data_IF_508851363766
#
_entry.id   IF_508851363766
#
_cell.length_a   1.000
_cell.length_b   1.000
_cell.length_c   1.000
_cell.angle_alpha   90.00
_cell.angle_beta   90.00
_cell.angle_gamma   90.00
#
_symmetry.space_group_name_H-M   'P 1'
#
loop_
_entity.id
_entity.type
_entity.pdbx_description
1 polymer ?
#
# COMPACT_ATOMS: atom_id res chain seq x y z
N UNK A 1 -22.01 -6.70 25.80
CA UNK A 1 -20.64 -5.70 25.04
C UNK A 1 -19.82 -6.14 25.23
N UNK A 2 -18.80 -5.50 24.45
CA UNK A 2 -17.23 -6.60 25.13
C UNK A 2 -16.88 -5.15 26.28
N UNK A 3 -15.93 -5.68 27.62
CA UNK A 3 -15.72 -4.11 28.56
C UNK A 3 -14.42 -3.19 27.66
N UNK A 4 -13.91 -3.74 26.61
CA UNK A 4 -13.09 -2.58 26.42
C UNK A 4 -13.67 -1.52 25.31
N UNK A 5 -14.95 -1.87 24.94
CA UNK A 5 -15.89 -0.22 24.81
C UNK A 5 -16.53 0.34 25.45
N UNK A 6 -16.16 0.13 26.35
CA UNK A 6 -17.30 0.79 27.68
C UNK A 6 -16.91 2.58 27.43
N UNK A 7 -15.58 2.66 27.65
CA UNK A 7 -15.25 4.28 27.36
C UNK A 7 -16.01 4.81 26.25
N UNK A 8 -16.33 3.97 24.99
CA UNK A 8 -17.08 4.96 24.54
C UNK A 8 -18.76 4.93 24.19
N UNK A 9 -19.14 4.91 25.80
CA UNK A 9 -20.04 5.57 26.37
C UNK A 9 -20.12 6.73 26.72
N UNK A 10 -18.97 7.03 27.38
CA UNK A 10 -19.03 8.79 27.61
C UNK A 10 -19.75 9.25 26.42
N UNK A 11 -19.66 10.42 26.66
CA UNK A 11 -20.36 11.45 25.52
C UNK A 11 -18.90 11.87 24.89
N UNK A 12 -18.73 12.18 23.89
CA UNK A 12 -17.42 12.80 22.94
C UNK A 12 -18.08 12.93 21.73
N UNK A 13 -16.99 13.91 20.89
CA UNK A 13 -17.64 14.31 19.39
C UNK A 13 -17.77 13.40 18.13
N UNK A 14 -16.21 12.63 18.46
CA UNK A 14 -15.98 12.03 17.64
C UNK A 14 -15.44 10.25 18.83
N UNK A 15 -16.20 9.12 18.17
CA UNK A 15 -15.91 8.10 18.64
C UNK A 15 -15.55 7.13 17.11
N UNK A 16 -14.60 6.19 17.62
CA UNK A 16 -14.04 5.42 17.18
C UNK A 16 -13.78 3.51 17.78
N UNK A 17 -14.44 3.02 16.92
CA UNK A 17 -13.86 1.66 17.18
C UNK A 17 -13.13 0.71 16.12
N UNK A 18 -12.03 0.58 16.02
CA UNK A 18 -11.18 -0.50 15.14
C UNK A 18 -10.48 -1.66 15.87
N UNK A 19 -10.19 -2.27 14.54
CA UNK A 19 -9.10 -3.82 14.97
C UNK A 19 -10.53 -4.71 13.82
N UNK A 20 -9.57 -5.82 13.83
CA UNK A 20 -10.06 -7.16 13.25
C UNK A 20 -11.33 -7.36 13.00
N UNK A 21 -11.86 -8.51 12.40
CA UNK A 21 -13.31 -8.83 12.54
C UNK A 21 -13.42 -9.52 13.79
N UNK A 22 -15.02 -9.74 14.09
CA UNK A 22 -15.49 -10.71 15.38
C UNK A 22 -15.33 -9.79 17.00
N UNK A 23 -14.94 -8.43 16.82
CA UNK A 23 -14.55 -7.82 17.59
C UNK A 23 -16.29 -6.97 18.39
N UNK A 24 -17.36 -7.16 17.56
CA UNK A 24 -18.53 -6.50 18.31
C UNK A 24 -18.33 -5.22 17.87
N UNK A 25 -17.53 -4.94 16.71
CA UNK A 25 -17.59 -2.94 16.82
C UNK A 25 -19.11 -2.89 16.19
N UNK A 26 -19.27 -2.85 15.23
CA UNK A 26 -20.73 -2.66 14.74
C UNK A 26 -22.03 -2.91 15.28
N UNK A 27 -22.17 -4.29 16.18
CA UNK A 27 -22.97 -4.11 16.94
C UNK A 27 -22.92 -3.51 18.11
N UNK A 28 -21.80 -3.04 18.59
CA UNK A 28 -21.84 -2.43 19.82
C UNK A 28 -22.42 -1.20 19.53
N UNK A 29 -22.10 -0.27 18.16
CA UNK A 29 -22.97 0.95 17.76
C UNK A 29 -23.91 0.85 17.76
N UNK A 30 -24.67 -0.30 17.08
CA UNK A 30 -25.94 -0.35 16.54
C UNK A 30 -26.76 -0.54 17.96
N UNK A 31 -26.36 -1.24 18.38
CA UNK A 31 -26.87 -1.69 20.01
C UNK A 31 -27.19 0.13 20.44
N UNK A 32 -26.47 0.77 20.78
CA UNK A 32 -26.37 2.52 21.08
C UNK A 32 -27.10 3.17 20.48
N UNK A 33 -27.15 2.99 19.46
CA UNK A 33 -28.30 3.83 18.67
C UNK A 33 -29.53 3.19 19.01
N UNK A 34 -30.36 1.69 18.77
CA UNK A 34 -31.46 1.95 19.40
C UNK A 34 -31.56 1.87 20.81
N UNK A 35 -30.66 1.73 22.24
CA UNK A 35 -30.93 2.62 23.29
C UNK A 35 -31.13 3.67 23.49
N UNK A 36 -30.31 4.45 22.10
CA UNK A 36 -30.50 6.24 22.29
C UNK A 36 -31.57 6.41 22.06
N UNK A 37 -32.41 5.92 21.19
CA UNK A 37 -33.57 5.98 20.27
C UNK A 37 -34.94 5.71 21.35
N UNK A 38 -34.42 4.62 22.09
CA UNK A 38 -35.75 4.08 22.71
C UNK A 38 -35.44 4.88 24.06
N UNK A 39 -34.10 5.74 24.65
CA UNK A 39 -34.33 6.11 25.78
C UNK A 39 -34.81 7.91 25.75
N UNK A 40 -34.55 8.45 24.75
CA UNK A 40 -34.79 10.08 24.31
C UNK A 40 -35.22 10.47 22.91
N UNK A 41 -35.70 11.01 22.35
CA UNK A 41 -35.81 11.40 20.86
C UNK A 41 -34.68 11.34 20.32
N UNK A 42 -34.20 10.41 19.23
CA UNK A 42 -32.64 10.98 18.60
C UNK A 42 -33.19 10.79 16.91
N UNK A 43 -32.16 11.80 16.41
CA UNK A 43 -32.41 11.37 15.07
C UNK A 43 -30.86 11.00 14.61
N UNK A 44 -30.79 9.49 13.97
CA UNK A 44 -29.67 8.89 13.73
C UNK A 44 -29.65 9.06 12.25
N UNK A 45 -28.59 8.90 11.47
CA UNK A 45 -28.22 8.09 10.25
C UNK A 45 -27.16 7.55 10.36
N UNK A 46 -26.98 6.48 9.49
CA UNK A 46 -26.44 5.17 9.39
C UNK A 46 -25.38 5.43 8.09
N UNK A 47 -24.32 5.03 7.79
CA UNK A 47 -23.57 5.95 6.49
C UNK A 47 -22.56 4.85 6.50
N UNK A 48 -22.10 4.60 4.81
CA UNK A 48 -21.42 3.70 4.50
C UNK A 48 -20.84 4.82 2.96
N UNK A 49 -19.76 4.40 2.59
CA UNK A 49 -19.20 5.06 1.32
C UNK A 49 -19.93 4.88 0.29
N UNK A 50 -20.07 3.60 0.01
CA UNK A 50 -21.51 2.95 -1.11
C UNK A 50 -22.67 2.67 -0.18
N UNK A 51 -23.93 2.64 -0.82
CA UNK A 51 -25.42 2.74 -0.63
C UNK A 51 -25.57 1.24 -0.41
N UNK A 52 -25.46 0.58 -2.08
CA UNK A 52 -26.34 -0.58 -2.03
C UNK A 52 -26.16 -1.26 -0.70
N UNK A 53 -25.14 -1.41 0.00
CA UNK A 53 -24.79 -2.69 0.52
C UNK A 53 -24.97 -2.59 2.46
N UNK A 54 -25.40 -1.17 2.91
CA UNK A 54 -26.06 -0.44 3.73
C UNK A 54 -27.38 -0.48 4.45
N UNK A 55 -28.33 -0.61 2.99
CA UNK A 55 -29.82 -0.88 3.34
C UNK A 55 -30.02 -2.27 3.90
N UNK A 56 -29.14 -3.39 3.44
CA UNK A 56 -29.34 -4.96 4.18
C UNK A 56 -28.55 -5.27 4.81
N UNK A 57 -27.45 -4.71 5.50
CA UNK A 57 -26.44 -5.44 6.53
C UNK A 57 -26.83 -4.64 7.73
N UNK A 58 -26.34 -2.83 7.88
CA UNK A 58 -26.78 -1.91 8.77
C UNK A 58 -28.16 -2.26 9.91
N UNK A 59 -29.24 -2.02 8.41
CA UNK A 59 -30.97 -1.91 8.65
C UNK A 59 -30.88 -3.53 9.62
N UNK A 60 -30.68 -4.48 8.96
CA UNK A 60 -31.26 -5.83 9.75
C UNK A 60 -30.30 -5.81 10.57
N UNK A 61 -29.15 -5.62 11.20
CA UNK A 61 -28.86 -5.65 12.36
C UNK A 61 -29.16 -4.49 13.17
N UNK A 62 -29.63 -3.41 13.17
CA UNK A 62 -30.83 -2.81 13.75
C UNK A 62 -31.93 -3.28 14.63
N UNK A 63 -32.73 -4.07 13.07
CA UNK A 63 -33.83 -4.46 13.44
C UNK A 63 -33.45 -6.00 14.21
N UNK A 64 -32.57 -6.45 14.33
CA UNK A 64 -32.31 -7.53 15.38
C UNK A 64 -31.88 -7.37 16.59
N UNK A 65 -31.21 -5.98 16.44
CA UNK A 65 -31.01 -5.58 18.46
C UNK A 65 -32.54 -5.35 18.73
N UNK A 66 -33.34 -4.54 18.18
CA UNK A 66 -34.79 -3.75 18.48
C UNK A 66 -35.15 -5.20 18.40
N UNK A 67 -35.13 -6.43 18.45
CA UNK A 67 -36.09 -7.47 18.81
C UNK A 67 -35.41 -8.36 20.20
N UNK A 68 -34.03 -8.68 19.59
CA UNK A 68 -33.35 -9.03 21.06
C UNK A 68 -33.83 -8.00 22.05
N UNK A 69 -33.82 -6.99 22.22
CA UNK A 69 -34.28 -6.02 23.31
C UNK A 69 -35.55 -6.21 23.67
N UNK A 70 -36.44 -6.76 22.97
CA UNK A 70 -37.94 -6.64 23.40
C UNK A 70 -38.51 -5.51 22.99
N UNK A 71 -38.01 -4.60 22.22
CA UNK A 71 -38.73 -3.42 21.87
C UNK A 71 -39.50 -3.05 20.58
N UNK A 72 -39.77 -3.74 19.88
CA UNK A 72 -40.43 -4.02 19.03
C UNK A 72 -41.60 -3.42 19.03
N UNK A 73 -42.34 -3.41 19.60
CA UNK A 73 -43.76 -2.41 19.88
C UNK A 73 -43.49 -0.78 19.70
N UNK A 74 -42.08 -0.33 20.22
CA UNK A 74 -41.34 1.13 20.03
C UNK A 74 -40.76 1.30 18.76
N UNK A 75 -40.83 0.12 17.79
CA UNK A 75 -39.68 0.97 16.40
C UNK A 75 -40.81 0.65 15.75
N UNK A 76 -41.04 1.06 14.42
CA UNK A 76 -41.90 1.08 12.89
C UNK A 76 -40.80 0.95 11.76
N UNK A 77 -40.32 -0.20 11.47
CA UNK A 77 -39.59 -0.61 10.51
C UNK A 77 -39.63 -0.47 9.21
N UNK A 78 -39.30 0.81 8.18
CA UNK A 78 -39.65 1.08 6.75
C UNK A 78 -38.71 0.42 6.16
N UNK A 79 -38.60 0.49 5.36
CA UNK A 79 -37.54 0.23 3.67
C UNK A 79 -36.64 0.83 4.05
N UNK A 80 -36.78 2.18 4.26
CA UNK A 80 -35.73 3.34 4.22
C UNK A 80 -35.30 3.65 5.13
N UNK A 81 -36.01 3.34 6.51
CA UNK A 81 -36.27 4.33 7.96
C UNK A 81 -36.65 3.75 8.82
N UNK A 82 -35.83 3.52 10.56
CA UNK A 82 -36.70 2.94 11.14
C UNK A 82 -37.33 4.19 12.10
N UNK A 83 -38.66 4.56 12.16
CA UNK A 83 -39.22 5.26 12.98
C UNK A 83 -39.67 4.87 14.74
N UNK A 84 -39.57 5.23 15.54
CA UNK A 84 -39.72 5.31 17.10
C UNK A 84 -40.98 5.57 17.10
N UNK A 85 -41.95 4.84 17.94
CA UNK A 85 -43.29 5.21 18.03
C UNK A 85 -43.52 5.22 19.67
N UNK A 86 -44.23 5.34 20.36
CA UNK A 86 -44.59 4.94 21.69
C UNK A 86 -43.24 5.45 22.09
N UNK A 87 -42.54 4.83 23.51
CA UNK A 87 -41.53 4.97 24.34
C UNK A 87 -40.48 5.76 23.28
N UNK A 88 -40.23 5.15 22.16
CA UNK A 88 -39.23 5.62 20.95
C UNK A 88 -39.55 7.06 20.40
N UNK A 89 -40.90 7.71 20.60
CA UNK A 89 -41.25 8.43 19.76
C UNK A 89 -40.87 10.09 19.43
N UNK A 90 -40.73 10.50 18.39
CA UNK A 90 -39.94 11.52 17.57
C UNK A 90 -38.45 10.98 17.62
N UNK A 91 -38.39 9.70 17.72
CA UNK A 91 -36.59 9.23 17.18
C UNK A 91 -36.89 8.83 15.89
N UNK A 92 -35.43 8.61 14.72
CA UNK A 92 -35.50 8.45 13.13
C UNK A 92 -34.17 7.80 13.20
N UNK A 93 -34.68 6.94 12.27
CA UNK A 93 -33.11 6.33 11.90
C UNK A 93 -32.82 5.99 10.33
N UNK A 94 -32.05 6.19 9.68
CA UNK A 94 -32.17 6.60 8.45
C UNK A 94 -30.69 6.00 7.54
N UNK A 95 -30.82 6.02 6.30
CA UNK A 95 -29.32 4.79 6.01
C UNK A 95 -29.04 5.61 4.72
N UNK A 96 -27.70 6.10 4.16
CA UNK A 96 -27.05 7.02 3.49
C UNK A 96 -25.70 6.70 2.62
N UNK A 97 -25.53 6.84 1.80
CA UNK A 97 -24.37 6.48 0.79
C UNK A 97 -23.71 7.99 0.75
N UNK A 98 -22.32 7.99 0.52
CA UNK A 98 -21.71 9.12 0.62
C UNK A 98 -21.55 9.52 -0.91
N UNK A 99 -21.12 8.32 -2.01
CA UNK A 99 -20.62 8.67 -3.20
C UNK A 99 -21.77 9.45 -3.77
N UNK A 100 -23.08 9.47 -3.14
CA UNK A 100 -24.59 10.20 -4.07
C UNK A 100 -24.56 11.46 -3.32
N UNK A 101 -23.61 11.87 -2.81
CA UNK A 101 -23.63 12.99 -2.01
C UNK A 101 -23.09 13.96 -2.92
N UNK A 102 -23.86 15.48 -3.41
CA UNK A 102 -22.90 16.61 -3.43
C UNK A 102 -23.94 17.31 -2.51
N UNK A 103 -22.90 18.67 -2.24
CA UNK A 103 -22.59 19.38 -0.68
C UNK A 103 -24.35 19.59 -0.51
N UNK A 104 -24.99 19.69 -1.81
CA UNK A 104 -26.52 20.24 -1.00
C UNK A 104 -26.91 18.86 -0.29
N UNK A 105 -27.20 18.02 -1.36
CA UNK A 105 -27.63 16.73 -0.22
C UNK A 105 -27.31 16.37 1.23
N UNK A 106 -26.16 16.42 1.06
CA UNK A 106 -25.73 16.71 2.80
C UNK A 106 -26.20 17.55 3.69
N UNK A 107 -26.45 18.78 3.58
CA UNK A 107 -27.23 19.72 4.20
C UNK A 107 -28.38 19.08 4.55
N UNK A 108 -29.45 17.97 4.58
CA UNK A 108 -30.28 17.61 4.87
C UNK A 108 -29.97 16.83 6.23
N UNK A 109 -28.97 16.17 6.33
CA UNK A 109 -28.44 15.56 8.14
C UNK A 109 -27.83 16.71 8.85
N UNK A 110 -28.19 18.53 8.87
CA UNK A 110 -27.64 19.38 10.13
C UNK A 110 -28.16 19.16 11.14
N UNK A 111 -29.85 18.58 11.27
CA UNK A 111 -30.62 18.24 12.83
C UNK A 111 -30.04 17.00 12.84
N UNK A 112 -29.33 16.38 12.86
CA UNK A 112 -28.79 14.54 13.50
C UNK A 112 -28.52 15.30 14.82
N UNK A 113 -28.62 13.72 15.67
CA UNK A 113 -27.90 14.06 16.80
C UNK A 113 -26.49 12.96 16.69
N UNK A 114 -26.69 12.15 15.78
CA UNK A 114 -25.76 10.87 15.60
C UNK A 114 -25.44 10.29 14.00
N UNK A 115 -24.08 10.66 13.26
CA UNK A 115 -23.90 9.95 12.60
C UNK A 115 -22.62 9.01 12.73
N UNK A 116 -22.87 7.63 12.21
CA UNK A 116 -22.46 6.29 12.87
C UNK A 116 -22.17 5.85 11.23
N UNK A 117 -20.78 6.07 10.84
CA UNK A 117 -19.74 5.43 9.91
C UNK A 117 -19.70 4.33 10.21
N UNK A 118 -20.15 3.68 9.04
CA UNK A 118 -19.80 1.93 9.21
C UNK A 118 -18.89 1.48 8.24
N UNK A 119 -18.12 0.50 8.58
CA UNK A 119 -16.45 0.50 7.07
C UNK A 119 -15.99 1.78 7.13
N UNK A 120 -15.58 2.15 7.63
CA UNK A 120 -14.90 3.97 7.98
C UNK A 120 -14.04 4.15 6.86
N UNK A 121 -12.77 2.76 6.78
CA UNK A 121 -12.06 2.09 6.05
C UNK A 121 -12.11 2.64 4.85
N UNK A 122 -13.54 2.81 4.20
CA UNK A 122 -13.60 3.33 2.70
C UNK A 122 -13.99 4.59 2.14
N UNK A 123 -14.42 5.01 3.28
CA UNK A 123 -14.92 6.75 3.29
C UNK A 123 -13.52 7.39 2.70
N UNK A 124 -13.50 8.22 1.87
CA UNK A 124 -12.81 9.12 1.18
C UNK A 124 -12.78 10.10 1.84
N UNK A 125 -11.07 11.05 2.03
CA UNK A 125 -11.23 12.11 2.26
C UNK A 125 -12.02 13.40 2.18
N UNK A 126 -12.86 13.38 1.00
CA UNK A 126 -13.88 14.21 0.66
C UNK A 126 -15.11 13.80 1.40
N UNK A 127 -15.74 12.69 1.34
CA UNK A 127 -17.14 12.36 2.13
C UNK A 127 -16.64 12.49 3.71
N UNK A 128 -15.57 12.41 4.12
CA UNK A 128 -15.18 12.99 5.89
C UNK A 128 -15.23 14.41 5.52
N UNK A 129 -14.45 15.36 4.57
CA UNK A 129 -14.50 16.52 5.29
C UNK A 129 -15.92 16.77 4.75
N UNK A 130 -16.79 16.83 4.02
CA UNK A 130 -18.18 17.12 4.33
C UNK A 130 -19.05 16.84 5.80
N UNK A 131 -18.74 15.28 5.45
CA UNK A 131 -19.56 14.94 6.90
C UNK A 131 -19.59 15.75 8.11
N UNK A 132 -18.54 15.93 8.60
CA UNK A 132 -17.63 16.63 10.08
C UNK A 132 -18.60 18.29 10.19
N UNK A 133 -18.85 19.13 9.17
CA UNK A 133 -19.10 20.24 9.71
C UNK A 133 -20.60 20.32 9.56
N UNK A 134 -21.54 19.29 8.85
CA UNK A 134 -22.81 18.82 8.31
C UNK A 134 -23.70 18.24 9.56
N UNK A 135 -22.81 17.51 10.47
CA UNK A 135 -23.51 17.03 11.64
C UNK A 135 -22.75 18.03 12.68
N UNK A 136 -23.73 19.31 13.25
CA UNK A 136 -23.59 20.11 13.51
C UNK A 136 -24.38 20.71 14.94
N UNK A 137 -25.36 19.72 15.28
CA UNK A 137 -26.43 19.93 16.50
C UNK A 137 -25.70 20.10 17.63
N UNK A 138 -25.86 20.63 18.71
CA UNK A 138 -25.24 21.03 19.76
C UNK A 138 -25.35 19.71 20.50
N UNK A 139 -24.12 18.87 21.10
CA UNK A 139 -24.38 17.52 21.70
C UNK A 139 -24.36 16.79 20.75
N UNK A 140 -24.30 17.10 19.10
CA UNK A 140 -24.44 15.99 18.08
C UNK A 140 -22.96 15.10 18.30
N UNK A 141 -23.09 13.44 17.76
CA UNK A 141 -21.96 12.89 17.83
C UNK A 141 -21.50 12.00 16.85
N UNK A 142 -20.28 11.65 15.89
CA UNK A 142 -20.17 11.20 14.70
C UNK A 142 -19.27 10.09 15.07
N UNK A 143 -19.45 8.47 15.12
CA UNK A 143 -18.91 7.11 15.40
C UNK A 143 -18.26 6.60 13.89
N UNK A 144 -17.27 6.31 14.34
CA UNK A 144 -17.30 4.92 13.32
C UNK A 144 -16.37 3.79 13.59
N UNK A 145 -16.90 2.97 12.70
CA UNK A 145 -15.90 1.34 13.13
C UNK A 145 -16.08 0.87 12.18
N UNK A 146 -14.47 0.20 12.01
CA UNK A 146 -13.36 0.08 10.61
C UNK A 146 -12.68 -1.20 11.18
N UNK A 147 -12.22 -1.99 10.22
CA UNK A 147 -11.09 -2.35 10.21
C UNK A 147 -9.94 -1.75 9.64
N UNK A 148 -8.64 -1.56 10.21
CA UNK A 148 -7.65 -0.75 9.22
C UNK A 148 -7.37 -1.87 7.75
N UNK A 149 -7.14 -0.54 7.31
CA UNK A 149 -6.58 -1.16 5.71
C UNK A 149 -5.46 -0.75 5.48
N UNK A 150 -5.11 0.64 5.23
CA UNK A 150 -4.24 1.43 5.08
C UNK A 150 -3.63 2.61 6.38
N UNK A 151 -2.65 2.91 6.42
CA UNK A 151 -2.50 4.09 7.30
C UNK A 151 -2.49 5.41 6.95
N UNK A 152 -2.74 5.28 5.63
CA UNK A 152 -3.37 6.56 4.81
C UNK A 152 -4.52 6.59 4.69
N UNK A 153 -5.80 5.15 4.83
CA UNK A 153 -7.15 5.59 4.92
C UNK A 153 -7.34 6.84 5.67
N UNK A 154 -8.46 7.69 5.14
CA UNK A 154 -8.96 8.54 6.09
C UNK A 154 -9.35 8.67 7.20
N UNK A 155 -9.82 7.65 7.91
CA UNK A 155 -10.53 7.43 9.19
C UNK A 155 -9.38 7.21 10.18
N UNK A 156 -8.09 6.57 9.65
CA UNK A 156 -6.88 6.28 10.20
C UNK A 156 -6.20 7.79 10.44
N UNK A 157 -5.74 8.14 9.20
CA UNK A 157 -5.01 9.53 9.58
C UNK A 157 -6.00 10.55 10.62
N UNK A 158 -7.70 10.81 10.29
CA UNK A 158 -7.80 11.47 11.27
C UNK A 158 -8.33 11.39 12.50
N UNK A 159 -8.47 10.14 12.90
CA UNK A 159 -8.36 9.39 14.32
C UNK A 159 -7.50 8.80 14.94
N UNK A 160 -6.10 8.56 14.00
CA UNK A 160 -5.24 8.03 14.50
C UNK A 160 -4.07 8.33 14.31
N UNK A 161 -3.86 9.59 13.47
CA UNK A 161 -2.71 10.21 13.05
C UNK A 161 -1.97 11.02 14.09
N UNK A 162 -0.88 11.78 13.90
CA UNK A 162 -0.16 12.41 14.82
C UNK A 162 -1.09 13.32 15.98
N UNK A 163 -2.07 14.18 15.06
CA UNK A 163 -2.58 14.76 15.62
C UNK A 163 -4.19 14.68 15.39
N UNK A 164 -4.77 13.81 16.39
CA UNK A 164 -6.17 12.98 16.33
C UNK A 164 -7.05 14.50 16.68
N UNK A 165 -8.39 14.52 16.43
CA UNK A 165 -9.07 15.92 16.48
C UNK A 165 -9.49 15.84 17.96
N UNK A 166 -9.98 17.24 18.71
CA UNK A 166 -10.60 17.42 19.93
C UNK A 166 -12.11 16.66 20.41
N UNK A 167 -11.79 16.24 21.59
CA UNK A 167 -12.79 15.26 21.91
C UNK A 167 -13.20 14.03 21.41
N UNK A 168 -11.94 13.31 21.00
CA UNK A 168 -12.15 12.03 20.68
C UNK A 168 -11.85 11.09 21.40
N UNK A 169 -12.62 9.48 21.11
CA UNK A 169 -12.49 8.33 22.39
C UNK A 169 -12.18 7.74 20.82
N UNK A 170 -11.01 6.90 21.05
CA UNK A 170 -10.87 5.92 19.83
C UNK A 170 -10.36 4.61 20.75
N UNK A 171 -11.29 3.44 20.21
CA UNK A 171 -10.72 2.14 20.87
C UNK A 171 -10.56 1.19 19.89
N UNK A 172 -9.31 -0.17 20.08
CA UNK A 172 -8.81 -1.07 19.81
C UNK A 172 -9.82 -2.09 20.36
N UNK A 173 -10.52 -2.79 19.42
CA UNK A 173 -11.21 -3.80 19.91
C UNK A 173 -11.00 -5.12 19.20
N UNK A 174 -10.38 -6.53 19.21
CA UNK A 174 -10.62 -7.66 18.46
C UNK A 174 -11.15 -8.81 19.09
N UNK A 175 -11.28 -10.39 18.22
CA UNK A 175 -11.79 -11.30 18.21
C UNK A 175 -11.77 -11.70 19.96
N UNK A 176 -10.63 -11.62 20.28
CA UNK A 176 -10.12 -11.77 22.16
C UNK A 176 -10.55 -10.91 22.95
N UNK A 177 -11.34 -10.22 22.40
CA UNK A 177 -11.99 -8.77 23.31
C UNK A 177 -13.72 -9.23 23.16
N UNK A 178 -13.92 -10.10 22.12
CA UNK A 178 -15.20 -10.59 22.61
C UNK A 178 -15.71 -11.59 23.02
N UNK A 179 -16.29 -11.88 24.26
CA UNK A 179 -16.37 -13.24 24.65
C UNK A 179 -17.82 -13.91 24.30
N UNK A 180 -18.22 -13.31 23.08
CA UNK A 180 -19.45 -14.23 22.36
C UNK A 180 -18.72 -14.73 21.28
N UNK A 181 -17.39 -14.73 20.99
CA UNK A 181 -16.70 -14.25 19.34
C UNK A 181 -17.49 -16.03 19.13
N UNK A 182 -17.95 -16.09 17.94
CA UNK A 182 -18.60 -17.36 17.20
C UNK A 182 -17.34 -18.89 17.21
N UNK A 183 -17.98 -19.83 17.85
CA UNK A 183 -16.65 -21.40 17.72
C UNK A 183 -16.65 -21.26 16.29
N UNK A 184 -17.55 -21.21 15.19
CA UNK A 184 -17.18 -21.37 13.78
C UNK A 184 -16.39 -20.11 13.48
N UNK A 185 -16.19 -18.94 13.75
CA UNK A 185 -15.37 -17.77 13.47
C UNK A 185 -14.28 -17.97 13.55
N UNK A 186 -13.86 -18.86 15.16
CA UNK A 186 -12.57 -19.52 15.65
C UNK A 186 -11.97 -20.41 14.60
N UNK A 187 -12.58 -21.16 13.80
CA UNK A 187 -12.18 -22.10 13.35
C UNK A 187 -11.49 -21.57 11.97
N UNK A 188 -12.14 -20.72 11.44
CA UNK A 188 -11.81 -19.91 10.18
C UNK A 188 -10.49 -19.08 10.21
N UNK A 189 -10.76 -18.44 11.85
CA UNK A 189 -9.30 -17.50 12.28
C UNK A 189 -7.77 -18.44 12.42
N UNK A 190 -8.22 -19.74 13.10
CA UNK A 190 -7.02 -20.58 13.23
C UNK A 190 -6.34 -21.03 11.99
N UNK A 191 -7.42 -21.51 11.38
CA UNK A 191 -7.35 -22.27 9.72
C UNK A 191 -6.31 -20.85 9.09
N UNK A 192 -6.82 -19.26 8.91
CA UNK A 192 -6.26 -18.50 8.62
C UNK A 192 -4.53 -18.03 8.90
N UNK A 193 -4.62 -18.01 10.08
CA UNK A 193 -3.78 -17.62 10.73
C UNK A 193 -2.47 -19.10 10.89
N UNK A 194 -2.76 -19.98 10.02
CA UNK A 194 -2.28 -21.48 9.83
C UNK A 194 -1.74 -21.36 8.00
N UNK A 195 -2.63 -20.71 7.64
CA UNK A 195 -2.13 -20.63 5.95
C UNK A 195 -1.51 -19.30 5.81
N UNK A 196 -2.00 -18.04 5.89
CA UNK A 196 -1.11 -17.04 6.02
C UNK A 196 -1.34 -16.62 7.06
N UNK A 197 -0.29 -16.32 8.08
CA UNK A 197 -0.19 -15.44 9.30
C UNK A 197 -0.38 -13.89 9.06
N UNK A 198 0.60 -13.84 7.74
CA UNK A 198 0.51 -11.85 7.56
C UNK A 198 -1.32 -11.62 7.56
N UNK A 199 -2.01 -12.32 6.53
CA UNK A 199 -3.40 -11.95 6.14
C UNK A 199 -4.22 -12.01 7.20
N UNK A 200 -4.15 -13.09 8.04
CA UNK A 200 -4.51 -13.12 9.22
C UNK A 200 -4.54 -12.39 10.11
N UNK A 201 -3.35 -11.64 10.24
CA UNK A 201 -3.39 -10.43 11.43
C UNK A 201 -4.04 -9.33 10.91
N UNK A 202 -4.43 -9.15 9.80
CA UNK A 202 -4.94 -7.94 8.96
C UNK A 202 -6.18 -8.16 9.03
N UNK A 203 -7.30 -9.77 8.93
CA UNK A 203 -8.48 -9.74 8.70
C UNK A 203 -9.14 -10.01 10.21
N UNK A 204 -8.44 -10.46 11.42
CA UNK A 204 -8.36 -10.74 12.58
C UNK A 204 -7.68 -10.16 13.53
N UNK A 205 -6.55 -9.54 13.57
CA UNK A 205 -5.73 -8.89 14.97
C UNK A 205 -5.70 -7.87 14.38
N UNK A 206 -6.52 -6.73 13.21
CA UNK A 206 -6.49 -5.51 13.31
C UNK A 206 -5.37 -4.66 13.04
N UNK A 207 -4.33 -5.37 12.10
CA UNK A 207 -3.73 -4.63 11.77
C UNK A 207 -3.50 -4.03 10.44
N UNK A 208 -2.73 -3.65 10.10
CA UNK A 208 -2.81 -2.70 8.28
C UNK A 208 -3.15 -4.28 7.58
N UNK A 209 -3.53 -3.83 6.45
CA UNK A 209 -3.50 -5.13 5.42
C UNK A 209 -2.15 -5.06 4.74
N UNK A 210 -1.23 -5.59 5.07
CA UNK A 210 0.13 -5.98 4.08
C UNK A 210 -0.41 -6.05 2.61
N UNK A 211 0.43 -4.86 1.55
CA UNK A 211 -0.15 -4.67 0.47
C UNK A 211 0.01 -6.21 -0.73
N UNK A 212 -0.44 -7.26 0.07
CA UNK A 212 -0.14 -8.30 -0.89
C UNK A 212 -1.38 -9.26 -2.33
N UNK A 213 -2.50 -8.79 -1.39
CA UNK A 213 -3.20 -9.10 -2.97
C UNK A 213 -3.12 -8.66 -3.85
N UNK A 214 -3.19 -9.07 -5.24
CA UNK A 214 -2.21 -8.28 -6.38
C UNK A 214 -1.37 -8.04 -6.23
N UNK A 215 -0.49 -7.68 -5.27
CA UNK A 215 0.91 -7.17 -5.42
C UNK A 215 2.31 -8.33 -5.79
N UNK A 216 2.68 -7.73 -6.68
CA UNK A 216 3.42 -8.31 -7.20
C UNK A 216 4.96 -8.64 -6.64
N UNK A 217 5.09 -7.81 -5.90
CA UNK A 217 6.50 -7.93 -5.48
C UNK A 217 6.44 -7.47 -3.39
N UNK A 218 5.54 -7.34 -3.18
CA UNK A 218 5.45 -6.78 -1.48
C UNK A 218 5.92 -7.69 -0.53
N UNK A 219 5.18 -9.27 -0.66
CA UNK A 219 6.22 -10.34 0.09
C UNK A 219 7.46 -10.17 0.01
N UNK A 220 8.05 -10.53 -1.27
CA UNK A 220 9.64 -10.31 -1.51
C UNK A 220 10.67 -9.63 -1.20
N UNK A 221 9.65 -8.12 -1.21
CA UNK A 221 10.07 -7.01 -0.21
C UNK A 221 10.07 -7.06 1.66
N UNK A 222 9.20 -7.29 1.88
CA UNK A 222 8.64 -8.16 3.11
C UNK A 222 9.98 -8.99 3.40
N UNK A 223 10.26 -9.84 3.00
CA UNK A 223 11.34 -11.04 3.28
C UNK A 223 12.59 -10.85 2.65
N UNK A 224 12.99 -9.56 2.30
CA UNK A 224 14.16 -8.83 1.61
C UNK A 224 14.48 -7.77 3.06
N UNK A 225 13.12 -7.44 3.51
CA UNK A 225 13.45 -6.20 5.15
C UNK A 225 13.46 -7.41 6.44
N UNK A 226 13.01 -8.33 6.26
CA UNK A 226 13.24 -9.98 6.97
C UNK A 226 14.50 -10.38 7.35
N UNK A 227 15.52 -10.12 6.01
CA UNK A 227 16.40 -10.89 5.95
C UNK A 227 17.84 -10.16 6.38
N UNK A 228 17.46 -8.73 6.46
CA UNK A 228 18.37 -7.78 6.87
C UNK A 228 18.92 -7.07 5.19
N UNK A 229 18.38 -7.21 4.32
CA UNK A 229 18.67 -6.70 2.94
C UNK A 229 18.14 -5.30 2.98
N UNK A 230 17.41 -4.73 3.33
CA UNK A 230 16.95 -3.52 3.44
C UNK A 230 17.63 -2.91 4.36
N UNK A 231 18.67 -1.75 4.41
CA UNK A 231 19.71 -0.91 5.35
C UNK A 231 20.52 -0.65 4.46
N UNK A 232 21.55 -0.43 5.60
CA UNK A 232 23.15 0.49 5.24
C UNK A 232 23.50 -0.26 4.16
N UNK A 233 23.58 -0.31 3.30
CA UNK A 233 24.60 -0.95 2.17
C UNK A 233 25.34 0.17 0.87
N UNK A 234 25.92 1.37 1.69
CA UNK A 234 26.45 2.60 1.11
C UNK A 234 27.11 2.26 -1.17
N UNK A 235 27.19 3.42 -1.27
CA UNK A 235 28.03 3.04 -2.49
C UNK A 235 29.40 2.58 -2.64
N UNK A 236 30.11 1.69 -3.14
CA UNK A 236 31.41 1.09 -3.13
C UNK A 236 32.51 2.45 -4.03
N UNK A 237 33.20 2.76 -3.75
CA UNK A 237 33.81 3.40 -4.46
C UNK A 237 34.71 2.84 -5.20
N UNK A 238 34.81 3.28 -6.82
CA UNK A 238 35.62 2.83 -7.81
C UNK A 238 34.24 1.74 -8.43
N UNK A 239 33.65 1.18 -8.09
CA UNK A 239 32.81 0.36 -8.36
C UNK A 239 31.91 1.07 -9.66
N UNK A 240 31.35 0.13 -10.62
CA UNK A 240 30.34 1.29 -11.40
C UNK A 240 28.96 1.36 -11.35
N UNK A 241 28.53 2.06 -11.54
CA UNK A 241 26.98 2.06 -11.40
C UNK A 241 25.94 1.74 -12.57
N UNK A 242 25.33 0.80 -12.62
CA UNK A 242 23.85 0.68 -14.06
C UNK A 242 23.13 1.29 -13.18
N UNK A 243 22.32 2.04 -14.63
CA UNK A 243 21.15 2.68 -14.12
C UNK A 243 19.94 1.91 -15.74
N UNK A 244 19.42 1.94 -14.73
CA UNK A 244 17.56 1.34 -15.44
C UNK A 244 16.66 2.71 -15.52
N UNK A 245 16.00 3.02 -16.53
CA UNK A 245 14.93 3.87 -16.83
C UNK A 245 13.68 3.27 -17.54
N UNK A 246 12.42 4.18 -16.61
CA UNK A 246 11.26 4.53 -17.49
C UNK A 246 11.48 5.47 -17.99
N UNK A 247 10.56 6.18 -19.13
CA UNK A 247 10.59 7.22 -19.54
C UNK A 247 9.12 7.58 -19.54
N UNK A 248 8.52 8.51 -19.52
CA UNK A 248 7.70 9.25 -19.23
C UNK A 248 7.56 10.41 -19.68
N UNK A 249 7.39 10.98 -21.11
CA UNK A 249 6.85 12.55 -21.64
C UNK A 249 5.97 12.63 -20.81
N UNK A 250 4.72 12.41 -21.17
CA UNK A 250 3.22 13.59 -19.99
C UNK A 250 2.99 12.15 -18.45
N UNK A 251 3.57 11.77 -18.40
CA UNK A 251 3.86 10.96 -16.88
C UNK A 251 4.99 10.82 -16.46
N UNK A 252 5.44 10.08 -15.55
CA UNK A 252 6.22 9.79 -14.93
C UNK A 252 7.66 9.45 -15.49
N UNK A 253 8.98 9.88 -15.19
CA UNK A 253 10.19 9.17 -15.47
C UNK A 253 10.68 8.24 -13.83
N UNK A 254 11.16 7.23 -14.50
CA UNK A 254 11.96 6.82 -13.24
C UNK A 254 13.33 6.06 -13.16
N UNK A 255 13.99 6.13 -12.60
CA UNK A 255 15.59 5.49 -12.58
C UNK A 255 16.05 5.05 -11.50
N UNK A 256 16.29 3.80 -11.70
CA UNK A 256 17.58 2.82 -10.52
C UNK A 256 18.94 3.04 -10.82
N UNK A 257 19.63 3.07 -9.81
CA UNK A 257 20.61 3.61 -9.71
C UNK A 257 21.47 1.93 -8.77
N UNK A 258 21.82 1.32 -9.37
CA UNK A 258 22.14 0.01 -9.11
C UNK A 258 24.21 -0.35 -9.22
N UNK A 259 24.79 -0.95 -8.25
CA UNK A 259 25.66 -1.41 -8.21
C UNK A 259 25.68 -3.11 -7.83
N UNK A 260 26.75 -3.60 -8.50
CA UNK A 260 27.15 -5.34 -8.17
C UNK A 260 28.12 -4.94 -7.16
N UNK A 261 27.50 -5.01 -5.66
CA UNK A 261 28.62 -5.56 -4.83
C UNK A 261 28.98 -6.90 -4.50
N UNK A 262 30.40 -7.11 -4.46
CA UNK A 262 30.98 -8.40 -3.85
C UNK A 262 30.59 -8.64 -2.65
N UNK A 263 29.94 -9.71 -2.52
CA UNK A 263 29.51 -10.54 -0.91
C UNK A 263 29.82 -11.95 -0.98
N UNK A 264 30.75 -11.94 0.19
CA UNK A 264 31.13 -13.56 0.31
C UNK A 264 31.50 -14.64 -1.10
N UNK A 265 32.08 -13.77 -1.74
CA UNK A 265 32.11 -14.27 -2.76
C UNK A 265 31.41 -14.47 -4.66
N UNK A 266 30.06 -13.68 -3.96
CA UNK A 266 28.77 -13.52 -4.79
C UNK A 266 28.78 -12.19 -5.12
N UNK A 267 28.46 -11.72 -6.58
CA UNK A 267 28.27 -10.12 -6.96
C UNK A 267 26.74 -10.02 -6.20
N UNK A 268 26.15 -9.32 -5.58
CA UNK A 268 24.94 -8.80 -5.65
C UNK A 268 24.79 -7.67 -6.12
N UNK A 269 23.71 -7.49 -6.99
CA UNK A 269 22.58 -6.04 -7.19
C UNK A 269 22.72 -5.50 -5.99
N UNK A 270 23.05 -4.33 -5.78
CA UNK A 270 22.56 -3.41 -4.40
C UNK A 270 22.18 -2.19 -5.46
N UNK A 271 20.91 -1.97 -5.15
CA UNK A 271 20.40 -0.50 -5.02
C UNK A 271 21.18 0.26 -4.51
N UNK A 272 21.32 1.98 -5.33
CA UNK A 272 22.52 2.64 -4.01
C UNK A 272 21.64 4.05 -4.45
N UNK A 273 20.69 4.27 -5.49
CA UNK A 273 20.10 5.55 -5.50
C UNK A 273 18.78 5.04 -6.34
N UNK A 274 17.70 6.17 -6.40
CA UNK A 274 16.42 5.94 -6.62
C UNK A 274 16.00 7.66 -6.99
N UNK A 275 15.16 7.58 -8.48
CA UNK A 275 14.59 9.05 -8.80
C UNK A 275 13.72 8.54 -9.61
N UNK A 276 12.64 9.77 -9.08
CA UNK A 276 11.29 9.78 -10.07
C UNK A 276 10.96 11.55 -10.11
N UNK A 277 10.69 11.80 -11.21
CA UNK A 277 9.99 13.18 -11.32
C UNK A 277 8.77 12.83 -12.51
N UNK A 278 7.64 13.56 -12.24
CA UNK A 278 6.86 13.72 -13.46
C UNK A 278 6.99 15.15 -14.35
N UNK A 279 6.79 15.26 -15.77
CA UNK A 279 6.57 16.73 -16.29
C UNK A 279 8.12 16.96 -16.89
N UNK A 280 9.07 16.55 -16.34
CA UNK A 280 10.00 17.14 -16.73
C UNK A 280 11.39 16.37 -18.04
N UNK A 281 11.08 17.22 -18.58
CA UNK A 281 12.29 16.57 -19.98
C UNK A 281 13.93 15.91 -19.54
N UNK A 282 14.38 15.36 -20.46
CA UNK A 282 15.81 14.83 -20.31
C UNK A 282 16.72 15.27 -19.74
N UNK A 283 16.77 16.27 -20.15
CA UNK A 283 17.87 17.40 -19.59
C UNK A 283 17.89 17.66 -17.95
N UNK A 284 16.54 18.19 -18.00
CA UNK A 284 16.00 18.39 -16.43
C UNK A 284 16.56 17.32 -15.58
N UNK A 285 15.74 15.59 -15.84
CA UNK A 285 16.38 14.63 -14.96
C UNK A 285 17.82 14.26 -15.22
N UNK A 286 18.33 14.32 -16.18
CA UNK A 286 19.91 13.62 -16.44
C UNK A 286 20.52 15.58 -15.12
N UNK A 287 20.88 16.09 -15.33
CA UNK A 287 21.38 17.32 -14.42
C UNK A 287 20.57 17.21 -12.96
N UNK A 288 19.68 16.60 -12.80
CA UNK A 288 19.34 16.14 -11.18
C UNK A 288 19.85 14.92 -10.82
N UNK A 289 19.76 13.84 -11.58
CA UNK A 289 19.86 12.52 -10.92
C UNK A 289 21.13 11.92 -11.15
N UNK A 290 21.75 12.63 -12.65
CA UNK A 290 23.06 11.71 -12.45
C UNK A 290 24.38 13.70 -13.37
N UNK A 291 24.38 14.28 -12.23
CA UNK A 291 25.01 15.60 -12.39
C UNK A 291 26.67 15.00 -12.72
N UNK A 292 27.02 13.83 -12.19
CA UNK A 292 28.61 13.46 -12.90
C UNK A 292 28.75 13.14 -14.25
N UNK A 293 28.19 13.11 -15.03
CA UNK A 293 28.01 13.05 -16.17
C UNK A 293 26.93 14.15 -17.13
N UNK A 294 26.30 14.55 -16.80
CA UNK A 294 25.65 15.53 -17.45
C UNK A 294 26.47 16.78 -18.05
N UNK A 295 26.05 17.07 -19.69
CA UNK A 295 26.79 17.80 -20.51
C UNK A 295 25.24 18.94 -20.33
N UNK A 296 25.53 20.03 -19.95
CA UNK A 296 23.98 21.18 -20.31
C UNK A 296 24.35 21.31 -21.96
N UNK A 297 23.08 21.49 -22.55
CA UNK A 297 22.77 21.51 -23.72
C UNK A 297 22.91 22.91 -24.31
N UNK A 298 23.45 23.21 -25.30
CA UNK A 298 23.96 24.68 -25.71
C UNK A 298 22.22 25.11 -26.33
N UNK A 299 21.39 24.10 -26.61
CA UNK A 299 19.92 24.55 -27.31
C UNK A 299 18.96 24.94 -25.75
N UNK A 300 19.59 25.06 -24.89
CA UNK A 300 18.68 25.57 -23.74
C UNK A 300 19.65 26.30 -22.72
N UNK A 301 18.96 27.00 -22.92
CA UNK A 301 19.77 28.76 -22.13
C UNK A 301 19.20 28.31 -20.67
N UNK A 302 18.53 27.41 -19.92
CA UNK A 302 17.90 27.28 -18.38
C UNK A 302 18.94 26.49 -17.66
N UNK A 303 20.32 25.98 -18.63
CA UNK A 303 21.40 25.20 -17.91
C UNK A 303 22.21 26.38 -18.05
N UNK A 304 22.23 27.11 -18.74
CA UNK A 304 23.56 28.31 -18.34
C UNK A 304 23.94 28.49 -17.30
N UNK A 305 23.50 28.37 -15.87
CA UNK A 305 24.08 28.47 -14.86
C UNK A 305 24.83 27.48 -13.99
N UNK A 306 24.06 25.98 -14.76
CA UNK A 306 23.85 25.17 -14.18
C UNK A 306 25.53 24.53 -13.39
N UNK A 307 25.31 24.47 -12.08
CA UNK A 307 26.53 24.09 -11.23
C UNK A 307 26.70 22.50 -10.59
N UNK A 308 27.35 21.88 -11.27
CA UNK A 308 27.59 20.15 -10.96
C UNK A 308 27.78 20.06 -9.52
N UNK A 309 28.83 20.83 -8.93
CA UNK A 309 29.13 20.88 -7.39
C UNK A 309 28.11 20.70 -6.28
N UNK A 310 26.80 21.88 -6.55
CA UNK A 310 25.67 22.15 -6.14
C UNK A 310 24.38 21.19 -5.89
N UNK A 311 24.82 20.56 -7.51
CA UNK A 311 23.46 19.39 -8.34
C UNK A 311 24.07 17.85 -6.95
N UNK A 312 25.63 17.60 -6.77
CA UNK A 312 25.72 16.24 -6.17
C UNK A 312 25.91 16.89 -4.73
N UNK A 313 26.01 17.98 -4.30
CA UNK A 313 25.38 18.48 -2.95
C UNK A 313 24.05 18.34 -2.51
N UNK A 314 23.00 18.41 -3.45
CA UNK A 314 21.72 18.91 -2.91
C UNK A 314 21.48 16.96 -3.16
N UNK A 315 21.59 16.13 -4.33
CA UNK A 315 21.47 14.63 -3.92
C UNK A 315 22.20 14.12 -2.46
N UNK A 316 23.22 14.73 -1.80
CA UNK A 316 23.39 14.14 -0.75
C UNK A 316 24.78 13.16 -1.07
N UNK A 317 25.20 13.13 -2.45
CA UNK A 317 26.55 12.31 -3.07
C UNK A 317 27.75 13.08 -2.66
N UNK A 318 28.32 12.83 -1.55
CA UNK A 318 29.73 12.78 -1.08
C UNK A 318 30.86 12.33 -2.18
N UNK A 319 30.52 11.37 -2.79
CA UNK A 319 31.06 10.54 -3.72
C UNK A 319 30.56 10.91 -5.04
N UNK A 320 31.37 10.65 -6.26
CA UNK A 320 30.14 11.02 -7.18
C UNK A 320 30.33 9.38 -7.92
N UNK A 321 29.57 8.95 -8.46
CA UNK A 321 29.28 7.68 -9.43
C UNK A 321 30.19 7.79 -10.40
N UNK A 322 30.91 6.55 -10.76
CA UNK A 322 31.28 5.81 -12.10
C UNK A 322 30.41 5.15 -12.86
N UNK A 323 29.84 5.50 -13.65
CA UNK A 323 28.40 5.06 -14.54
C UNK A 323 29.39 3.68 -15.46
N UNK A 324 28.20 2.95 -15.53
CA UNK A 324 28.35 1.38 -16.31
C UNK A 324 27.40 1.78 -17.42
N UNK A 325 26.23 0.57 -17.54
CA UNK A 325 25.56 0.29 -18.79
C UNK A 325 24.23 1.03 -18.20
N UNK A 326 23.96 1.92 -19.13
CA UNK A 326 22.64 2.53 -19.21
C UNK A 326 21.05 1.76 -19.76
N UNK A 327 20.42 1.29 -19.09
CA UNK A 327 19.25 0.20 -19.46
C UNK A 327 17.93 1.11 -19.69
N UNK A 328 17.45 1.37 -21.32
CA UNK A 328 16.61 2.46 -21.52
C UNK A 328 15.13 1.42 -22.32
N UNK A 329 14.13 1.99 -21.97
CA UNK A 329 13.14 0.86 -22.71
C UNK A 329 13.33 0.69 -24.58
N UNK A 330 12.83 -0.23 -24.81
CA UNK A 330 13.35 -0.68 -26.21
C UNK A 330 12.27 0.20 -27.21
N UNK A 331 11.65 0.86 -27.03
CA UNK A 331 11.08 1.95 -27.74
C UNK A 331 12.37 3.23 -28.12
N UNK A 332 12.98 3.84 -26.98
CA UNK A 332 14.13 4.78 -26.94
C UNK A 332 14.32 5.05 -28.21
N UNK A 333 14.59 4.31 -29.68
CA UNK A 333 14.86 4.61 -30.47
C UNK A 333 13.75 5.27 -31.54
N UNK A 334 12.67 5.26 -31.13
CA UNK A 334 11.36 6.21 -31.75
C UNK A 334 11.76 7.24 -32.10
N UNK A 335 11.56 8.09 -33.38
CA UNK A 335 11.98 9.70 -33.44
C UNK A 335 10.82 10.36 -33.40
N UNK A 336 10.85 11.45 -32.45
CA UNK A 336 9.59 11.75 -32.35
C UNK A 336 9.07 13.14 -33.83
N UNK A 337 8.44 13.01 -33.91
CA UNK A 337 8.04 14.47 -35.04
C UNK A 337 8.51 15.73 -34.40
N UNK A 338 8.32 16.63 -33.47
CA UNK A 338 8.89 17.57 -33.00
C UNK A 338 9.66 17.84 -32.84
N UNK A 339 10.65 16.93 -32.25
CA UNK A 339 12.35 17.13 -31.90
C UNK A 339 13.04 17.64 -33.11
N UNK A 340 13.07 17.74 -33.96
CA UNK A 340 14.20 17.87 -35.09
C UNK A 340 14.24 16.32 -35.83
N UNK A 341 13.94 15.40 -35.69
CA UNK A 341 14.14 14.39 -36.15
C UNK A 341 14.66 13.40 -35.50
N UNK A 342 15.22 14.01 -34.13
CA UNK A 342 16.21 13.17 -33.57
C UNK A 342 15.54 11.69 -32.38
N UNK A 343 16.08 10.77 -32.57
CA UNK A 343 15.63 9.97 -31.26
C UNK A 343 15.99 10.32 -29.96
N UNK A 344 15.15 9.46 -29.18
CA UNK A 344 15.07 9.93 -27.44
C UNK A 344 17.10 9.28 -27.07
N UNK A 345 17.16 8.20 -28.25
CA UNK A 345 18.47 7.61 -27.75
C UNK A 345 19.67 8.70 -27.66
N UNK A 346 19.63 9.78 -28.98
CA UNK A 346 20.29 10.66 -29.55
C UNK A 346 20.05 12.17 -28.57
N UNK A 347 19.26 11.83 -27.96
CA UNK A 347 19.38 13.04 -26.84
C UNK A 347 19.90 12.96 -25.52
N UNK A 348 19.51 11.86 -25.25
CA UNK A 348 20.15 11.15 -23.99
C UNK A 348 21.71 11.27 -23.63
N UNK A 349 22.55 10.85 -24.81
CA UNK A 349 23.47 10.58 -25.02
C UNK A 349 24.37 11.70 -25.59
N UNK A 350 23.45 12.92 -25.98
CA UNK A 350 24.14 14.42 -26.07
C UNK A 350 24.42 15.19 -24.93
N UNK A 351 23.50 15.05 -23.65
CA UNK A 351 23.74 14.85 -22.27
C UNK A 351 24.29 14.25 -21.81
N UNK A 352 24.93 13.58 -22.07
CA UNK A 352 26.08 12.87 -20.89
C UNK A 352 26.11 11.65 -20.55
N UNK A 353 24.68 10.98 -20.57
CA UNK A 353 24.61 9.51 -20.48
C UNK A 353 25.03 8.70 -21.02
N UNK A 354 25.51 7.95 -20.37
CA UNK A 354 27.00 6.52 -21.02
C UNK A 354 26.64 5.50 -21.54
N UNK A 355 26.85 4.79 -22.10
CA UNK A 355 26.29 3.61 -22.37
C UNK A 355 25.40 2.86 -22.45
N UNK A 356 24.81 4.20 -23.51
CA UNK A 356 23.09 3.73 -23.31
C UNK A 356 22.55 2.24 -24.11
N UNK A 357 22.39 1.50 -23.53
CA UNK A 357 21.83 0.00 -23.95
C UNK A 357 19.94 0.00 -24.30
N UNK A 358 19.68 -0.42 -25.08
CA UNK A 358 18.46 -0.52 -25.61
C UNK A 358 17.88 -1.98 -24.74
N UNK A 359 16.91 -1.88 -24.05
CA UNK A 359 16.21 -2.92 -23.25
C UNK A 359 15.67 -4.07 -24.20
N UNK A 360 15.50 -5.19 -24.36
CA UNK A 360 15.17 -6.28 -24.96
C UNK A 360 13.63 -5.70 -24.82
N UNK A 361 12.96 -6.42 -25.68
CA UNK A 361 11.60 -6.26 -26.35
C UNK A 361 10.91 -7.29 -25.26
N UNK A 362 10.25 -7.17 -23.93
CA UNK A 362 9.53 -7.77 -22.79
C UNK A 362 7.87 -7.33 -22.96
N UNK A 363 6.96 -8.23 -22.45
CA UNK A 363 6.07 -8.08 -22.12
C UNK A 363 5.97 -7.68 -20.69
N UNK A 364 5.23 -6.71 -20.17
CA UNK A 364 5.10 -6.69 -18.68
C UNK A 364 5.24 -7.99 -17.38
N UNK A 365 4.45 -9.80 -18.05
CA UNK A 365 4.03 -9.91 -17.41
C UNK A 365 5.79 -10.86 -17.13
N UNK A 366 6.69 -10.93 -18.58
CA UNK A 366 7.89 -11.54 -18.66
C UNK A 366 8.88 -10.67 -17.52
N UNK A 367 9.07 -9.33 -17.23
CA UNK A 367 9.44 -8.25 -16.51
C UNK A 367 9.16 -8.54 -15.41
N UNK A 368 7.91 -8.91 -14.78
CA UNK A 368 7.69 -8.78 -13.23
C UNK A 368 7.91 -10.06 -12.83
N UNK A 369 8.31 -11.21 -13.55
CA UNK A 369 8.77 -12.88 -13.59
C UNK A 369 10.29 -12.81 -13.04
N UNK A 370 11.12 -11.80 -13.95
CA UNK A 370 12.50 -11.07 -13.77
C UNK A 370 12.57 -10.35 -12.65
N UNK A 371 11.88 -9.78 -12.28
CA UNK A 371 11.91 -8.78 -10.81
C UNK A 371 11.54 -10.17 -9.92
N UNK A 372 10.67 -10.90 -9.64
CA UNK A 372 10.65 -12.23 -8.90
C UNK A 372 11.85 -12.94 -8.73
N UNK A 373 12.43 -13.36 -9.72
CA UNK A 373 14.02 -14.05 -9.64
C UNK A 373 14.88 -13.33 -9.21
N UNK A 374 15.20 -12.06 -9.67
CA UNK A 374 16.40 -10.93 -8.83
C UNK A 374 15.93 -10.88 -8.18
N UNK A 375 15.06 -10.33 -7.01
CA UNK A 375 14.51 -9.49 -5.52
C UNK A 375 14.79 -10.67 -4.42
N UNK A 376 15.19 -11.62 -4.58
CA UNK A 376 15.87 -12.65 -3.64
C UNK A 376 17.20 -12.04 -3.10
N UNK A 377 17.96 -11.74 -3.80
CA UNK A 377 19.87 -11.75 -4.01
C UNK A 377 19.77 -9.97 -3.83
N UNK A 378 18.99 -9.16 -4.45
CA UNK A 378 19.27 -7.79 -4.18
C UNK A 378 18.97 -7.35 -2.58
N UNK A 379 20.01 -6.31 -2.41
CA UNK A 379 19.70 -5.65 -1.53
C UNK A 379 19.52 -4.02 -1.69
N UNK A 380 18.98 -3.24 -0.59
CA UNK A 380 18.52 -2.00 -1.25
C UNK A 380 19.45 -0.90 0.08
N UNK A 381 20.37 0.12 -0.27
CA UNK A 381 20.73 0.88 0.39
C UNK A 381 19.82 2.27 0.89
N UNK A 382 18.86 2.17 2.46
CA UNK A 382 18.13 2.93 2.42
C UNK A 382 18.17 4.39 2.73
N UNK A 383 18.00 5.36 1.43
CA UNK A 383 17.88 6.33 1.30
C UNK A 383 16.22 7.39 1.31
N UNK A 384 16.40 7.90 1.75
CA UNK A 384 14.82 8.84 1.31
C UNK A 384 14.20 8.19 -0.23
N UNK A 385 14.97 8.42 -1.28
CA UNK A 385 14.77 8.62 -2.46
C UNK A 385 14.44 6.76 -2.49
N UNK A 386 15.27 5.80 -2.22
CA UNK A 386 15.28 4.79 -2.26
C UNK A 386 14.25 3.93 -1.60
N UNK A 387 13.85 4.56 -0.59
CA UNK A 387 12.23 4.32 0.45
C UNK A 387 11.35 4.37 -0.75
N UNK A 388 11.61 5.72 -1.31
CA UNK A 388 10.18 5.64 -2.28
C UNK A 388 10.16 4.97 -3.09
N UNK A 389 11.32 4.78 -4.14
CA UNK A 389 11.42 3.92 -5.15
C UNK A 389 10.68 1.82 -4.53
N UNK A 390 11.01 1.42 -2.92
CA UNK A 390 10.54 0.63 -2.94
C UNK A 390 9.36 0.31 -2.11
N UNK A 391 8.44 1.94 -2.03
CA UNK A 391 7.62 1.48 -2.08
C UNK A 391 6.07 1.62 -2.78
N UNK A 392 6.94 2.21 -3.92
CA UNK A 392 6.30 2.54 -5.76
C UNK A 392 6.45 0.38 -5.75
N UNK A 393 7.33 -0.23 -5.38
CA UNK A 393 7.71 -1.50 -5.72
C UNK A 393 6.58 -2.55 -5.30
N UNK A 394 6.71 -2.03 -3.50
CA UNK A 394 5.88 -3.36 -2.89
C UNK A 394 4.72 -2.83 -3.39
N UNK A 395 4.06 -1.23 -3.70
CA UNK A 395 2.45 -1.52 -4.38
C UNK A 395 1.76 -1.52 -5.66
N UNK A 396 2.87 -2.03 -6.40
CA UNK A 396 2.48 -2.51 -7.71
C UNK A 396 1.88 -3.60 -7.94
N UNK A 397 1.11 -3.41 -8.42
CA UNK A 397 -0.47 -4.72 -8.51
C UNK A 397 -1.43 -4.76 -9.61
N UNK A 398 -1.71 -6.27 -9.42
CA UNK A 398 -2.75 -6.41 -10.78
C UNK A 398 -4.41 -5.35 -10.68
N UNK A 399 -4.88 -4.77 -11.41
CA UNK A 399 -6.15 -4.13 -11.72
C UNK A 399 -7.10 -5.21 -11.23
N UNK A 400 -7.76 -5.09 -10.01
CA UNK A 400 -8.91 -5.67 -9.98
C UNK A 400 -10.16 -5.51 -10.43
N UNK A 401 -10.61 -6.68 -11.24
CA UNK A 401 -12.04 -5.73 -12.05
C UNK A 401 -13.50 -7.03 -11.09
N UNK A 402 -14.26 -5.73 -10.59
CA UNK A 402 -15.18 -5.85 -9.93
C UNK A 402 -15.94 -6.72 -10.83
N UNK A 403 -16.07 -6.63 -11.59
CA UNK A 403 -17.45 -7.42 -12.78
C UNK A 403 -17.20 -8.67 -12.49
N UNK A 404 -15.70 -9.18 -12.69
CA UNK A 404 -15.36 -10.71 -13.10
C UNK A 404 -14.94 -10.99 -11.44
N UNK A 405 -15.02 -10.43 -10.48
CA UNK A 405 -14.51 -10.76 -9.67
C UNK A 405 -13.18 -11.60 -9.06
N UNK A 406 -12.06 -11.02 -10.29
CA UNK A 406 -10.79 -11.31 -10.29
C UNK A 406 -10.26 -10.49 -10.88
N UNK A 407 -8.54 -10.81 -10.68
CA UNK A 407 -7.18 -10.10 -10.79
C UNK A 407 -7.12 -10.09 -12.13
N UNK A 408 -6.77 -8.88 -12.84
CA UNK A 408 -6.36 -9.39 -14.07
C UNK A 408 -5.47 -8.62 -14.63
N UNK A 409 -4.75 -7.64 -15.53
CA UNK A 409 -3.46 -7.34 -16.09
C UNK A 409 -2.93 -6.51 -15.01
N UNK A 410 -1.66 -6.24 -15.19
CA UNK A 410 -0.52 -5.13 -13.88
C UNK A 410 -1.51 -4.05 -14.38
N UNK A 411 -1.84 -2.77 -12.93
CA UNK A 411 -2.31 -1.54 -13.06
C UNK A 411 -1.13 -0.49 -13.39
N UNK A 412 -1.69 0.25 -14.61
CA UNK A 412 -0.79 1.15 -14.94
C UNK A 412 -1.15 2.40 -14.48
N UNK A 413 -0.38 3.22 -12.90
CA UNK A 413 -0.35 3.73 -12.18
C UNK A 413 1.18 4.52 -12.04
N UNK A 414 1.18 5.75 -11.08
CA UNK A 414 2.60 5.75 -10.22
C UNK A 414 3.45 5.07 -10.53
N UNK A 415 3.09 3.60 -9.50
CA UNK A 415 3.82 2.60 -8.84
C UNK A 415 4.13 1.72 -10.30
N UNK A 416 3.98 1.46 -11.13
CA UNK A 416 4.37 1.14 -12.35
C UNK A 416 5.08 1.89 -13.05
N UNK A 417 6.03 2.64 -12.73
CA UNK A 417 6.61 3.21 -13.74
C UNK A 417 8.13 2.66 -12.62
N UNK A 418 8.29 3.09 -11.41
CA UNK A 418 9.35 2.50 -10.94
C UNK A 418 9.22 0.48 -10.82
N UNK A 419 8.14 0.09 -11.23
CA UNK A 419 8.50 -1.68 -10.95
C UNK A 419 9.21 -2.01 -13.05
N UNK A 420 8.65 -1.11 -13.99
CA UNK A 420 9.04 -1.00 -15.25
C UNK A 420 10.33 -0.75 -15.35
N UNK A 421 10.69 0.45 -14.47
CA UNK A 421 12.47 0.67 -14.82
C UNK A 421 13.12 -0.50 -13.96
N UNK A 422 12.74 -0.84 -12.72
CA UNK A 422 13.77 -1.60 -12.13
C UNK A 422 13.45 -3.33 -13.17
N UNK A 423 12.20 -3.53 -13.66
CA UNK A 423 11.98 -4.58 -14.91
C UNK A 423 13.32 -4.40 -16.30
N UNK A 424 13.70 -3.51 -16.68
CA UNK A 424 14.31 -3.05 -17.14
C UNK A 424 16.03 -3.34 -16.83
N UNK A 425 16.28 -3.47 -15.64
CA UNK A 425 17.65 -3.83 -15.27
C UNK A 425 17.61 -5.17 -14.55
N UNK A 426 16.03 -5.89 -14.05
CA UNK A 426 16.54 -7.10 -14.10
C UNK A 426 16.53 -8.34 -15.53
N UNK A 427 15.81 -7.93 -16.55
CA UNK A 427 16.54 -8.37 -17.78
C UNK A 427 17.38 -8.15 -18.35
N UNK A 428 17.93 -7.01 -18.21
CA UNK A 428 19.48 -7.08 -18.74
C UNK A 428 20.70 -7.05 -17.95
N UNK A 429 20.44 -7.18 -16.66
CA UNK A 429 21.78 -7.56 -15.81
C UNK A 429 22.71 -8.61 -15.60
N UNK A 430 22.10 -10.02 -16.46
CA UNK A 430 22.18 -11.21 -16.75
C UNK A 430 22.17 -12.21 -15.44
N UNK A 431 21.70 -11.32 -14.28
CA UNK A 431 22.11 -12.20 -12.97
C UNK A 431 20.88 -13.05 -12.44
N UNK A 432 20.87 -13.65 -11.75
CA UNK A 432 19.86 -15.02 -11.40
C UNK A 432 19.66 -14.96 -9.98
N UNK A 433 18.53 -15.57 -8.96
CA UNK A 433 18.98 -16.12 -7.85
C UNK A 433 19.69 -16.96 -7.49
N UNK A 434 19.72 -18.22 -8.90
CA UNK A 434 20.53 -19.11 -8.85
C UNK A 434 22.23 -18.99 -9.02
N UNK A 435 22.40 -17.66 -9.73
CA UNK A 435 24.13 -17.58 -9.80
C UNK A 435 24.32 -16.88 -8.03
N UNK A 436 23.61 -16.26 -7.01
CA UNK A 436 23.45 -15.82 -5.92
C UNK A 436 23.85 -16.89 -4.96
N UNK A 437 23.25 -18.78 -5.34
CA UNK A 437 23.55 -20.10 -4.64
C UNK A 437 25.02 -20.21 -4.39
N UNK A 438 25.46 -19.97 -3.44
CA UNK A 438 26.74 -20.48 -3.05
C UNK A 438 27.19 -21.55 -4.33
N UNK A 439 28.14 -22.01 -4.60
CA UNK A 439 28.62 -22.93 -5.74
C UNK A 439 29.02 -23.51 -4.55
N UNK A 440 28.41 -25.17 -4.65
CA UNK A 440 28.98 -26.19 -3.92
C UNK A 440 30.64 -26.19 -3.84
N UNK A 441 31.28 -25.98 -2.46
CA UNK A 441 32.86 -26.14 -2.48
C UNK A 441 32.98 -28.07 -2.96
N UNK A 442 33.94 -27.49 -3.91
CA UNK A 442 34.19 -28.97 -4.52
C UNK A 442 34.90 -29.66 -4.28
N UNK A 443 35.51 -29.39 -2.74
CA UNK A 443 36.30 -30.29 -1.76
C UNK A 443 34.97 -31.14 -1.06
N UNK A 444 34.07 -30.16 -0.47
CA UNK A 444 32.91 -30.51 0.22
C UNK A 444 32.23 -32.10 -0.86
N UNK A 445 32.17 -31.41 -2.04
CA UNK A 445 30.80 -32.24 -3.00
C UNK A 445 31.51 -33.62 -3.21
N UNK A 446 32.93 -33.86 -3.13
CA UNK A 446 33.56 -34.71 -2.95
C UNK A 446 33.60 -35.60 -1.62
N UNK A 447 33.32 -35.10 -0.33
CA UNK A 447 33.30 -35.57 1.01
C UNK A 447 31.78 -35.87 0.82
N UNK A 448 31.57 -36.66 0.30
CA UNK A 448 30.17 -37.52 0.91
C UNK A 448 30.73 -38.12 2.14
N UNK A 449 29.59 -37.72 2.92
CA UNK A 449 29.32 -37.90 4.16
C UNK A 449 29.00 -39.51 4.41
N UNK A 450 30.65 -40.21 3.81
CA UNK A 450 30.44 -42.07 4.95
C UNK A 450 29.58 -42.63 5.86
N UNK A 451 28.50 -42.86 5.45
CA UNK A 451 27.29 -43.34 5.99
C UNK A 451 27.69 -44.77 7.27
N UNK A 452 27.09 -45.06 8.20
CA UNK A 452 27.54 -46.02 8.70
C UNK A 452 26.99 -47.58 8.13
N UNK A 453 26.03 -47.41 7.34
CA UNK A 453 25.53 -48.03 5.87
C UNK A 453 26.51 -48.53 5.30
N UNK A 454 27.46 -47.03 5.20
CA UNK A 454 27.94 -47.52 3.23
C UNK A 454 29.59 -47.98 3.69
N UNK A 455 29.69 -48.18 5.34
CA UNK A 455 30.95 -49.43 5.30
C UNK A 455 30.29 -50.61 5.60
N UNK A 456 29.40 -50.95 6.08
CA UNK A 456 28.49 -51.68 5.98
C UNK A 456 28.29 -53.03 4.79
N UNK A 457 28.10 -51.98 3.87
CA UNK A 457 28.23 -52.14 2.60
C UNK A 457 29.25 -52.99 1.84
N UNK A 458 30.31 -52.17 1.90
CA UNK A 458 31.52 -52.51 1.61
C UNK A 458 32.35 -54.15 2.68
N UNK A 459 31.91 -54.26 3.40
CA UNK A 459 32.61 -55.41 4.48
C UNK A 459 31.89 -56.45 4.15
N UNK A 460 30.35 -56.38 3.60
CA UNK A 460 29.84 -57.55 3.27
C UNK A 460 30.07 -58.09 1.79
N UNK A 461 31.07 -57.09 0.71
CA UNK A 461 31.47 -57.20 -0.49
C UNK A 461 32.95 -57.77 -0.65
N UNK A 462 33.64 -58.32 0.17
CA UNK A 462 35.17 -58.80 0.56
C UNK A 462 34.54 -60.32 0.82
#
# INVERSE_FOLDING_TARGET
MPRKLAPLLKPARYKGAYGGRGGAKSHFFAEQIVLRCYAKPTRAVCIREVQDTIKDSVKQLLEDKIQRLGIGASFDVQRDAIIGKGRASGSLIIFKGMQTYNAENIKSLEGFDVAWVEEAQTLSEHSLRLLRPTIRKEGSEIWFSWNPRHDTDAVDKFLRGAEPPRNSTVVRVNWYDNPWFPEVLRHEMEDDYRADPEMAEWVWGGGYQIVSEGAYYARLIAQAEKEGRVGSFPPVTGLPVKTAWDLGVDDYTSVWFVQEQPHNGILRPTVVDYYEAGGDGAPQIVSTCMPEVFVPPTWDDAFAGWNKAKALETLGRHVPFRYADSYLPHDIRVREWGGGARSRVEVVQRIGVPNVRKGVPANPEDRIAAVRELLPIVRFHMTPRVKIGLQRLQRYRRKFNDTLQSYTTPEHDINSHAADSFGEYAINCGLTALDAAPKPDPIKAMLKPVTLNDLMDEADAE
#
